data_IF_159487055804
#
_entry.id   IF_159487055804
#
_cell.length_a   1.000
_cell.length_b   1.000
_cell.length_c   1.000
_cell.angle_alpha   90.00
_cell.angle_beta   90.00
_cell.angle_gamma   90.00
#
_symmetry.space_group_name_H-M   'P 1'
#
loop_
_entity.id
_entity.type
_entity.pdbx_description
1 polymer ?
#
# COMPACT_ATOMS: atom_id res chain seq x y z
N UNK A 1 8.95 -6.83 14.94
CA UNK A 1 8.61 -6.78 13.37
C UNK A 1 9.61 -5.67 12.77
N UNK A 2 10.39 -6.01 12.20
CA UNK A 2 10.88 -4.81 10.77
C UNK A 2 10.42 -4.19 9.89
N UNK A 3 10.59 -3.49 9.54
CA UNK A 3 9.64 -2.33 8.51
C UNK A 3 9.35 -3.28 7.42
N UNK A 4 10.28 -4.20 7.07
CA UNK A 4 9.95 -5.17 5.70
C UNK A 4 8.52 -5.70 6.23
N UNK A 5 8.88 -6.43 6.94
CA UNK A 5 7.51 -7.32 7.28
C UNK A 5 6.54 -6.39 7.78
N UNK A 6 6.31 -5.23 8.12
CA UNK A 6 5.03 -4.67 8.62
C UNK A 6 4.58 -4.51 7.23
N UNK A 7 5.79 -3.74 5.94
CA UNK A 7 5.02 -3.50 4.73
C UNK A 7 4.60 -4.75 4.34
N UNK A 8 5.01 -6.45 4.47
CA UNK A 8 4.20 -7.12 3.60
C UNK A 8 3.29 -7.45 4.64
N UNK A 9 2.79 -7.13 5.92
CA UNK A 9 1.26 -7.45 6.73
C UNK A 9 0.46 -6.27 6.24
N UNK A 10 1.03 -5.16 5.58
CA UNK A 10 0.49 -4.26 5.11
C UNK A 10 -0.67 -4.59 3.40
N UNK A 11 0.44 -5.68 3.01
CA UNK A 11 0.17 -5.89 1.34
C UNK A 11 -0.76 -6.86 1.50
N UNK A 12 -0.44 -7.93 2.65
CA UNK A 12 -1.14 -8.87 3.23
C UNK A 12 -2.73 -7.72 3.43
N UNK A 13 -3.22 -7.15 3.98
CA UNK A 13 -4.23 -6.72 4.87
C UNK A 13 -5.04 -6.18 3.62
N UNK A 14 -4.01 -5.64 2.49
CA UNK A 14 -4.63 -5.22 1.48
C UNK A 14 -5.07 -5.84 0.11
N UNK A 15 -4.77 -6.81 0.00
CA UNK A 15 -4.91 -8.01 -0.93
C UNK A 15 -6.29 -8.89 -0.34
N UNK A 16 -6.14 -9.05 0.50
CA UNK A 16 -7.25 -9.32 1.62
C UNK A 16 -8.61 -8.90 1.72
N UNK A 17 -8.84 -7.41 1.49
CA UNK A 17 -9.45 -6.27 1.28
C UNK A 17 -10.19 -5.79 2.99
N UNK A 18 -8.87 -6.28 3.90
CA UNK A 18 -9.71 -6.13 5.23
C UNK A 18 -8.76 -4.70 5.66
N UNK A 19 -9.93 -3.64 5.61
CA UNK A 19 -10.26 -2.35 5.86
C UNK A 19 -9.63 -2.04 7.08
N UNK A 20 -10.14 -2.55 7.95
CA UNK A 20 -9.84 -2.90 9.69
C UNK A 20 -8.25 -2.87 9.68
N UNK A 21 -7.61 -3.69 9.47
CA UNK A 21 -6.59 -4.24 9.38
C UNK A 21 -5.70 -2.94 8.64
N UNK A 22 -5.87 -2.52 7.52
CA UNK A 22 -4.97 -1.43 6.67
C UNK A 22 -5.16 -0.43 7.78
N UNK A 23 -6.37 0.24 8.38
CA UNK A 23 -6.35 1.40 8.72
C UNK A 23 -5.71 1.13 10.05
N UNK A 24 -5.84 0.37 10.91
CA UNK A 24 -5.06 0.15 11.71
C UNK A 24 -2.93 0.36 11.87
N UNK A 25 -2.70 0.52 10.45
CA UNK A 25 -1.16 0.31 10.31
C UNK A 25 -1.48 1.90 9.70
N UNK A 26 -2.34 2.74 9.55
CA UNK A 26 -2.22 3.95 9.29
C UNK A 26 -1.89 5.04 10.17
N UNK A 27 -1.25 5.85 10.40
CA UNK A 27 -0.93 7.03 10.96
C UNK A 27 -1.82 8.07 10.99
N UNK A 28 -2.43 8.60 11.75
CA UNK A 28 -3.34 9.87 11.91
C UNK A 28 -3.17 11.03 10.88
N UNK A 29 -1.98 11.24 9.93
CA UNK A 29 -1.34 12.12 9.74
C UNK A 29 -0.77 11.81 8.38
N UNK A 30 -1.45 10.47 7.93
CA UNK A 30 -0.57 9.59 6.66
C UNK A 30 -0.74 10.82 5.63
N UNK A 31 0.55 10.79 4.69
CA UNK A 31 0.01 11.35 3.16
C UNK A 31 -0.15 9.93 1.91
N UNK A 32 -1.23 10.05 1.63
CA UNK A 32 -0.99 8.66 0.74
C UNK A 32 -1.29 9.02 -0.83
N UNK A 33 -0.40 8.97 -1.67
CA UNK A 33 -0.21 9.50 -3.67
C UNK A 33 -0.33 8.70 -4.52
N UNK A 34 -0.84 8.22 -5.33
CA UNK A 34 -0.36 7.24 -6.56
C UNK A 34 -0.80 8.48 -7.81
N UNK A 35 -0.47 7.54 -8.65
CA UNK A 35 -1.35 8.29 -10.10
C UNK A 35 -2.35 9.34 -10.29
N UNK A 36 -3.50 9.02 -9.47
CA UNK A 36 -4.30 9.71 -9.57
C UNK A 36 -4.69 10.10 -8.50
N UNK A 37 -4.25 10.21 -7.33
CA UNK A 37 -5.12 10.88 -6.36
C UNK A 37 -3.56 11.60 -5.18
N UNK A 38 -3.69 12.32 -4.57
CA UNK A 38 -3.16 13.30 -3.29
C UNK A 38 -3.88 13.26 -2.13
N UNK A 39 -3.95 12.66 -1.23
CA UNK A 39 -4.66 12.90 0.20
C UNK A 39 -3.58 12.85 1.34
N UNK A 40 -4.39 13.51 2.57
CA UNK A 40 -3.79 13.67 3.71
C UNK A 40 -4.77 13.24 4.46
N UNK A 41 -4.26 12.64 5.93
CA UNK A 41 -5.23 11.90 6.93
C UNK A 41 -5.93 10.60 7.10
N UNK A 42 -5.95 10.31 8.03
CA UNK A 42 -5.74 8.75 7.87
C UNK A 42 -7.67 8.68 7.36
N UNK A 43 -8.78 9.20 8.00
CA UNK A 43 -10.05 9.05 7.41
C UNK A 43 -10.23 9.15 5.98
N UNK A 44 -9.49 10.24 5.13
CA UNK A 44 -9.73 10.04 3.65
C UNK A 44 -8.68 9.25 3.09
N UNK A 45 -7.18 9.08 3.59
CA UNK A 45 -6.67 7.66 2.98
C UNK A 45 -7.23 6.10 2.81
N UNK A 46 -8.34 6.52 4.41
CA UNK A 46 -8.83 4.92 4.47
C UNK A 46 -10.32 4.91 3.53
N UNK A 47 -10.71 6.32 3.29
CA UNK A 47 -12.42 6.44 2.31
C UNK A 47 -11.49 6.21 0.74
N UNK A 48 -10.20 6.52 0.49
CA UNK A 48 -9.63 6.06 -1.08
C UNK A 48 -9.25 4.31 -0.90
N UNK A 49 -8.84 4.19 -0.22
CA UNK A 49 -8.40 2.69 -0.09
C UNK A 49 -9.80 1.45 -0.20
N UNK A 50 -11.14 1.91 0.34
CA UNK A 50 -12.09 1.49 0.36
C UNK A 50 -12.61 1.76 -0.86
N UNK A 51 -13.14 3.14 -1.43
CA UNK A 51 -13.15 2.53 -3.03
C UNK A 51 -12.36 1.49 -4.33
N UNK A 52 -11.10 1.92 -3.77
CA UNK A 52 -10.49 0.84 -4.69
C UNK A 52 -10.75 -0.83 -4.22
N UNK A 53 -11.16 -1.11 -2.75
CA UNK A 53 -11.48 -2.81 -2.58
C UNK A 53 -12.98 -2.81 -3.16
N UNK A 54 -14.15 -1.55 -3.25
CA UNK A 54 -15.49 -1.72 -3.97
C UNK A 54 -15.26 -1.85 -5.16
N UNK A 55 -14.57 -1.06 -5.91
CA UNK A 55 -14.09 -1.65 -6.84
C UNK A 55 -13.83 -2.40 -7.79
N UNK A 56 -12.75 -3.58 -7.10
CA UNK A 56 -12.17 -4.64 -6.87
C UNK A 56 -12.53 -6.06 -6.59
N UNK A 57 -13.26 -6.94 -7.14
CA UNK A 57 -13.93 -8.21 -7.09
C UNK A 57 -12.69 -9.21 -6.27
N UNK A 58 -11.67 -8.86 -6.74
CA UNK A 58 -10.58 -9.49 -5.86
C UNK A 58 -8.94 -8.94 -6.50
N UNK A 59 -8.51 -9.02 -5.51
CA UNK A 59 -7.11 -7.91 -5.79
C UNK A 59 -5.71 -9.47 -5.38
N UNK A 60 -4.69 -9.94 -5.50
CA UNK A 60 -3.73 -10.63 -5.66
C UNK A 60 -2.13 -9.78 -5.48
N UNK A 61 -1.57 -9.54 -4.29
CA UNK A 61 -0.18 -9.18 -5.00
C UNK A 61 0.91 -10.14 -4.53
N UNK A 62 1.63 -10.15 -5.86
CA UNK A 62 3.44 -10.71 -6.05
C UNK A 62 4.48 -9.81 -5.61
N UNK A 63 5.01 -9.99 -4.52
CA UNK A 63 6.32 -8.84 -4.42
C UNK A 63 7.58 -9.39 -5.34
N UNK A 64 7.94 -9.08 -6.27
CA UNK A 64 9.17 -8.78 -7.13
C UNK A 64 10.17 -8.56 -5.83
N UNK A 65 10.28 -7.51 -5.44
CA UNK A 65 11.61 -6.76 -4.70
C UNK A 65 11.15 -6.20 -3.48
N UNK A 66 12.04 -6.17 -2.06
CA UNK A 66 12.13 -5.45 -1.32
C UNK A 66 13.02 -4.43 -0.90
N UNK A 67 13.42 -3.39 -1.49
CA UNK A 67 14.02 -2.29 -0.57
C UNK A 67 13.82 -1.67 0.67
N UNK A 68 14.76 -2.06 1.89
CA UNK A 68 14.35 -1.19 3.11
C UNK A 68 15.86 -0.25 3.56
N UNK A 69 15.31 0.65 4.28
CA UNK A 69 16.44 1.60 4.71
C UNK A 69 15.60 2.08 6.11
N UNK A 70 16.21 3.06 6.98
CA UNK A 70 15.90 3.13 8.55
C UNK A 70 14.76 2.92 9.19
N UNK A 71 13.48 3.76 8.09
CA UNK A 71 12.51 4.11 8.27
C UNK A 71 11.51 4.31 7.17
N UNK A 72 12.02 3.52 6.06
CA UNK A 72 10.77 3.37 4.73
C UNK A 72 11.27 1.59 4.02
N UNK A 73 10.03 1.56 3.26
CA UNK A 73 10.00 0.14 2.19
C UNK A 73 10.27 0.74 1.14
N UNK A 74 10.61 0.07 0.24
CA UNK A 74 10.00 0.14 -1.15
C UNK A 74 10.06 -0.98 -1.57
N UNK A 75 9.00 -1.30 -2.19
CA UNK A 75 8.36 -2.86 -2.68
C UNK A 75 8.08 -2.55 -4.41
N UNK A 76 9.05 -3.15 -4.85
CA UNK A 76 8.12 -3.78 -6.38
C UNK A 76 7.12 -4.78 -6.41
N UNK A 77 6.19 -4.18 -7.28
CA UNK A 77 4.97 -5.64 -7.03
C UNK A 77 4.40 -5.29 -8.18
N UNK A 78 4.12 -6.83 -8.61
CA UNK A 78 3.12 -7.11 -9.37
C UNK A 78 1.32 -7.25 -8.67
N UNK A 79 0.33 -6.37 -9.37
CA UNK A 79 -0.80 -6.45 -8.47
C UNK A 79 -1.42 -7.12 -9.55
N UNK A 80 -2.83 -8.35 -9.54
CA UNK A 80 -3.27 -8.54 -10.45
C UNK A 80 -5.12 -8.09 -9.85
N UNK A 81 -5.54 -7.84 -10.63
CA UNK A 81 -6.87 -6.83 -10.18
C UNK A 81 -7.83 -7.11 -11.18
N UNK A 82 -9.19 -8.20 -10.21
CA UNK A 82 -10.02 -8.56 -10.97
C UNK A 82 -9.91 -9.53 -11.52
N UNK A 83 -8.66 -10.82 -11.71
CA UNK A 83 -7.78 -11.24 -12.32
C UNK A 83 -7.36 -11.38 -13.54
N UNK A 84 -7.79 -10.43 -14.13
CA UNK A 84 -7.19 -9.52 -15.43
C UNK A 84 -6.75 -8.56 -15.87
N UNK A 85 -6.81 -7.33 -15.22
CA UNK A 85 -5.59 -6.22 -14.97
C UNK A 85 -4.69 -6.37 -14.17
N UNK A 86 -3.41 -6.40 -14.94
CA UNK A 86 -2.01 -6.62 -14.43
C UNK A 86 -1.31 -5.23 -14.38
N UNK A 87 -0.65 -4.56 -13.04
CA UNK A 87 -0.04 -3.88 -12.93
C UNK A 87 1.00 -3.83 -12.18
N UNK A 88 2.01 -3.06 -12.77
CA UNK A 88 3.32 -2.95 -11.92
C UNK A 88 3.56 -2.02 -11.20
N UNK A 89 4.03 -1.61 -9.78
CA UNK A 89 3.91 -0.96 -9.03
C UNK A 89 5.40 -0.96 -8.19
N UNK A 90 5.48 0.24 -8.13
CA UNK A 90 6.52 0.42 -6.97
C UNK A 90 5.82 1.28 -6.16
N UNK A 91 6.01 0.76 -4.33
CA UNK A 91 5.23 1.15 -3.48
C UNK A 91 6.56 2.01 -2.63
N UNK A 92 6.76 2.81 -2.27
CA UNK A 92 7.65 3.64 -1.32
C UNK A 92 6.70 3.76 0.26
N UNK A 93 6.58 2.69 0.84
CA UNK A 93 6.09 3.30 2.45
C UNK A 93 7.13 3.91 3.35
N UNK A 94 6.71 4.64 4.01
CA UNK A 94 7.49 5.59 5.34
C UNK A 94 6.56 4.98 6.45
N UNK A 95 7.69 4.86 7.81
CA UNK A 95 6.75 4.62 8.93
C UNK A 95 7.08 5.32 9.82
N UNK A 96 6.57 5.87 10.59
CA UNK A 96 6.95 6.80 12.32
C UNK A 96 7.42 6.41 13.22
N UNK A 97 7.90 6.85 14.08
CA UNK A 97 8.60 6.43 15.16
C UNK A 97 7.67 5.22 16.46
N UNK A 98 6.19 5.31 15.38
CA UNK A 98 5.42 4.46 16.88
C UNK A 98 5.21 3.24 15.72
N UNK A 99 5.53 3.38 14.63
CA UNK A 99 5.95 2.27 13.81
C UNK A 99 4.50 1.84 12.32
N UNK A 100 3.73 3.08 12.63
CA UNK A 100 2.75 3.20 11.79
C UNK A 100 2.82 4.09 10.47
N UNK A 101 2.26 4.11 9.32
CA UNK A 101 2.82 4.22 8.24
C UNK A 101 2.14 5.96 7.87
N UNK A 102 3.37 6.39 7.87
CA UNK A 102 3.10 7.95 7.65
C UNK A 102 3.19 8.96 5.96
N UNK A 103 3.54 7.52 5.10
CA UNK A 103 3.51 7.70 4.08
C UNK A 103 3.66 6.98 3.11
N UNK A 104 2.16 6.85 2.21
CA UNK A 104 2.39 5.92 0.89
C UNK A 104 2.90 6.76 -0.15
N UNK A 105 3.60 6.18 -0.92
CA UNK A 105 4.02 6.92 -2.54
C UNK A 105 3.94 5.65 -3.55
N UNK A 106 3.26 5.61 -4.21
CA UNK A 106 2.80 4.46 -5.22
C UNK A 106 3.41 4.77 -7.03
N UNK A 107 3.95 3.92 -7.67
CA UNK A 107 4.21 4.86 -9.14
C UNK A 107 3.88 3.66 -9.84
N UNK A 108 2.97 3.97 -10.77
CA UNK A 108 2.74 2.77 -11.80
C UNK A 108 3.79 2.71 -12.95
N UNK A 109 4.47 1.36 -12.98
CA UNK A 109 5.42 1.10 -13.76
C UNK A 109 4.96 0.57 -15.48
N UNK A 110 5.90 -0.28 -16.21
CA UNK A 110 5.17 -0.73 -17.25
C UNK A 110 5.64 -2.07 -17.16
N UNK A 111 4.76 -3.30 -18.39
CA UNK A 111 5.72 -4.75 -18.40
C UNK A 111 6.66 -4.18 -18.68
N UNK A 112 7.91 -5.84 -18.45
CA UNK A 112 9.25 -5.66 -19.36
C UNK A 112 9.12 -5.65 -20.61
#
# INVERSE_FOLDING_TARGET
MNNSEKFKSYLLSYQNKDIEAVSNLFAPNIHLRDWKISVHGKSVAISETQKNFDNASSLEIEILNIMENDNSVSGELKIVVNETEVLFVVDVVTFNSDGLISSIRAYLGREN
#
